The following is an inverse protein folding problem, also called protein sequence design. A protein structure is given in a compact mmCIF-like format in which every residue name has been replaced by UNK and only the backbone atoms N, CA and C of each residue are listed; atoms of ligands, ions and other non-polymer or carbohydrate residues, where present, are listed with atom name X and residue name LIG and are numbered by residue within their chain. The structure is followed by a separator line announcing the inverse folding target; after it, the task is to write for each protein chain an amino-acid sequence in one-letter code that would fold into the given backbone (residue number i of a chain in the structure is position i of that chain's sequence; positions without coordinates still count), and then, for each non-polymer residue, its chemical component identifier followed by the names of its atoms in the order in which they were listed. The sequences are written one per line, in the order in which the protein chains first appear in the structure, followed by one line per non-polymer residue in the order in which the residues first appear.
data_IF_294897470110
#
_entry.id   IF_294897470110
#
_cell.length_a   1.000
_cell.length_b   1.000
_cell.length_c   1.000
_cell.angle_alpha   90.00
_cell.angle_beta   90.00
_cell.angle_gamma   90.00
#
_symmetry.space_group_name_H-M   'P 1'
#
loop_
_entity.id
_entity.type
_entity.pdbx_description
1 polymer ?
#
# COMPACT_ATOMS: atom_id res chain seq x y z
N UNK A 1 19.38 10.92 24.00
CA UNK A 1 19.22 12.45 23.17
C UNK A 1 18.30 12.02 22.36
N UNK A 2 16.74 12.92 22.46
CA UNK A 2 15.63 13.05 21.94
C UNK A 2 16.10 13.46 20.08
N UNK A 3 17.26 14.51 20.11
CA UNK A 3 17.19 14.66 18.70
C UNK A 3 17.89 13.63 17.72
N UNK A 4 18.60 12.68 18.21
CA UNK A 4 19.24 11.20 17.60
C UNK A 4 18.38 10.61 17.09
N UNK A 5 17.26 10.38 18.02
CA UNK A 5 16.36 9.68 18.05
C UNK A 5 15.04 10.12 16.61
N UNK A 6 14.81 11.44 16.57
CA UNK A 6 14.25 11.83 15.65
C UNK A 6 14.97 11.99 14.37
N UNK A 7 16.20 12.23 14.13
CA UNK A 7 17.63 11.92 13.09
C UNK A 7 17.11 10.54 13.03
N UNK A 8 17.10 9.41 13.65
CA UNK A 8 17.18 8.11 13.41
C UNK A 8 15.95 7.85 12.21
N UNK A 9 14.87 8.58 13.05
CA UNK A 9 13.57 8.02 12.51
C UNK A 9 13.22 8.28 11.11
N UNK A 10 13.97 10.00 11.03
CA UNK A 10 13.35 10.19 9.50
C UNK A 10 14.58 9.85 9.20
N UNK A 11 15.74 9.25 9.02
CA UNK A 11 16.77 8.40 8.08
C UNK A 11 15.88 6.90 7.55
N UNK A 12 15.73 6.68 8.58
CA UNK A 12 14.64 5.10 8.28
C UNK A 12 13.28 5.31 7.74
N UNK A 13 12.40 6.73 8.23
CA UNK A 13 10.63 6.55 7.12
C UNK A 13 11.75 6.76 5.43
N UNK A 14 12.59 7.82 5.41
CA UNK A 14 13.75 8.12 4.10
C UNK A 14 13.75 6.84 3.46
N UNK A 15 14.63 5.57 3.84
CA UNK A 15 15.09 4.50 3.60
C UNK A 15 14.11 3.69 2.68
N UNK A 16 12.28 3.60 3.80
CA UNK A 16 11.32 2.77 3.52
C UNK A 16 10.52 3.48 2.17
N UNK A 17 10.87 4.73 1.86
CA UNK A 17 10.35 5.66 1.21
C UNK A 17 10.76 5.39 -0.49
N UNK A 18 12.60 5.35 -0.39
CA UNK A 18 13.10 5.21 -1.36
C UNK A 18 13.33 3.11 -1.86
N UNK A 19 13.50 1.89 -0.72
CA UNK A 19 12.81 0.74 -1.05
C UNK A 19 11.73 0.82 -1.63
N UNK A 20 10.50 0.89 -1.02
CA UNK A 20 9.15 0.39 -1.20
C UNK A 20 8.93 1.53 -2.96
N UNK A 21 9.08 2.71 -2.61
CA UNK A 21 8.47 3.63 -3.64
C UNK A 21 8.88 3.37 -4.65
N UNK A 22 10.66 3.41 -4.77
CA UNK A 22 11.40 3.84 -6.21
C UNK A 22 11.80 2.18 -6.34
N UNK A 23 12.23 1.77 -5.77
CA UNK A 23 12.68 -0.21 -6.06
C UNK A 23 11.20 -0.66 -6.12
N UNK A 24 10.38 -0.97 -5.34
CA UNK A 24 9.17 -1.69 -5.44
C UNK A 24 7.99 -1.49 -6.45
N UNK A 25 8.04 -0.06 -6.20
CA UNK A 25 6.82 0.60 -6.92
C UNK A 25 7.16 1.38 -8.45
N UNK A 26 8.62 1.69 -8.74
CA UNK A 26 9.08 2.24 -9.72
C UNK A 26 9.49 0.62 -10.71
N UNK A 27 10.93 0.13 -10.30
CA UNK A 27 11.51 -1.18 -10.78
C UNK A 27 11.05 -2.17 -10.88
N UNK A 28 10.50 -3.05 -9.84
CA UNK A 28 10.13 -4.39 -10.27
C UNK A 28 8.10 -4.30 -10.64
N UNK A 29 7.34 -2.89 -10.51
CA UNK A 29 6.41 -3.22 -11.13
C UNK A 29 6.46 -2.75 -12.65
N UNK A 30 7.24 -1.45 -12.91
CA UNK A 30 7.96 -2.12 -14.62
C UNK A 30 8.10 -3.08 -15.19
N UNK A 31 9.10 -3.90 -14.56
CA UNK A 31 9.73 -5.08 -15.12
C UNK A 31 8.56 -6.01 -15.16
N UNK A 32 7.91 -6.42 -14.06
CA UNK A 32 6.61 -7.05 -14.26
C UNK A 32 5.74 -6.90 -14.78
N UNK A 33 5.01 -5.69 -15.32
CA UNK A 33 4.05 -5.04 -16.20
C UNK A 33 4.07 -5.33 -17.70
N UNK A 34 5.54 -4.92 -17.84
CA UNK A 34 6.33 -4.59 -19.25
C UNK A 34 6.85 -5.85 -20.25
N UNK A 35 7.37 -6.74 -19.18
CA UNK A 35 8.38 -7.90 -19.43
C UNK A 35 7.44 -9.31 -19.53
N UNK A 36 6.46 -9.06 -18.35
CA UNK A 36 5.47 -10.29 -17.88
C UNK A 36 4.41 -10.28 -18.73
N UNK A 37 3.66 -9.42 -18.57
CA UNK A 37 1.98 -9.02 -19.02
C UNK A 37 2.06 -8.05 -20.33
N UNK A 38 2.81 -7.56 -20.42
CA UNK A 38 3.05 -6.56 -21.70
C UNK A 38 3.35 -7.31 -23.17
N UNK A 39 4.29 -7.94 -22.79
CA UNK A 39 5.07 -9.11 -23.68
C UNK A 39 4.55 -10.30 -24.35
N UNK A 40 4.09 -10.89 -23.08
CA UNK A 40 3.78 -12.61 -22.94
C UNK A 40 2.00 -13.19 -22.88
N UNK A 41 1.84 -12.14 -21.31
CA UNK A 41 0.39 -12.88 -20.84
C UNK A 41 -0.11 -12.74 -21.88
N UNK A 42 -0.62 -10.96 -22.10
CA UNK A 42 -1.71 -10.06 -22.89
C UNK A 42 -1.80 -10.58 -23.85
N UNK A 43 -0.53 -10.89 -24.80
CA UNK A 43 -1.00 -11.07 -25.83
C UNK A 43 -1.34 -12.65 -26.58
N UNK A 44 -0.86 -13.66 -25.82
CA UNK A 44 -1.38 -14.93 -25.61
C UNK A 44 -2.62 -14.94 -25.28
N UNK A 45 -3.60 -14.05 -23.94
CA UNK A 45 -5.13 -14.65 -23.79
C UNK A 45 -5.58 -13.80 -24.64
N UNK A 46 -5.65 -12.56 -25.31
CA UNK A 46 -5.87 -11.84 -26.02
C UNK A 46 -6.45 -12.87 -27.39
N UNK A 47 -5.18 -13.71 -28.00
CA UNK A 47 -5.63 -14.21 -29.04
C UNK A 47 -6.16 -15.49 -29.31
N UNK A 48 -6.14 -16.21 -27.55
CA UNK A 48 -6.96 -17.46 -27.15
C UNK A 48 -8.23 -17.36 -26.84
N UNK A 49 -8.69 -15.87 -27.35
CA UNK A 49 -10.44 -15.33 -26.07
C UNK A 49 -10.84 -14.70 -27.79
N UNK A 50 -10.02 -13.58 -28.33
CA UNK A 50 -10.88 -13.41 -29.75
C UNK A 50 -10.81 -14.74 -30.57
N UNK A 51 -9.89 -16.11 -30.75
CA UNK A 51 -10.17 -17.05 -31.41
C UNK A 51 -11.44 -17.99 -30.61
N UNK A 52 -11.63 -18.12 -29.80
CA UNK A 52 -13.03 -18.92 -28.93
C UNK A 52 -13.99 -18.00 -28.80
N UNK A 53 -14.27 -16.85 -28.69
CA UNK A 53 -15.65 -16.58 -28.83
C UNK A 53 -15.52 -15.13 -29.72
N UNK A 54 -16.62 -15.59 -30.80
CA UNK A 54 -16.92 -14.80 -32.07
C UNK A 54 -17.76 -13.74 -31.54
N UNK A 55 -18.26 -13.11 -30.73
CA UNK A 55 -18.70 -12.03 -30.13
C UNK A 55 -17.92 -10.94 -29.75
N UNK A 56 -18.38 -9.95 -30.16
CA UNK A 56 -16.92 -8.39 -30.05
C UNK A 56 -16.98 -7.92 -28.96
N UNK A 57 -18.96 -8.06 -28.99
CA UNK A 57 -18.90 -7.32 -27.02
C UNK A 57 -18.12 -8.25 -25.71
N UNK A 58 -18.31 -9.31 -26.41
CA UNK A 58 -18.19 -10.04 -24.91
C UNK A 58 -16.41 -10.20 -25.01
N UNK A 59 -15.68 -10.36 -26.53
CA UNK A 59 -14.38 -10.45 -26.25
C UNK A 59 -13.93 -8.87 -26.06
N UNK A 60 -14.31 -7.89 -26.06
CA UNK A 60 -13.69 -6.53 -25.87
C UNK A 60 -14.32 -6.33 -24.08
N UNK A 61 -14.88 -6.73 -23.87
CA UNK A 61 -15.19 -6.68 -21.91
C UNK A 61 -14.35 -7.53 -21.54
N UNK A 62 -14.09 -8.96 -21.76
CA UNK A 62 -13.14 -9.30 -21.22
C UNK A 62 -11.14 -9.16 -21.49
N UNK A 63 -11.34 -8.85 -22.84
CA UNK A 63 -9.38 -8.44 -22.98
C UNK A 63 -9.63 -7.35 -23.51
N UNK A 64 -10.59 -6.43 -23.76
CA UNK A 64 -10.61 -5.02 -24.45
C UNK A 64 -9.36 -4.31 -23.77
N UNK A 65 -9.02 -3.00 -24.22
CA UNK A 65 -8.17 -2.07 -23.66
C UNK A 65 -8.20 -1.80 -21.79
N UNK A 66 -9.79 -1.70 -21.57
CA UNK A 66 -10.44 -1.77 -20.19
C UNK A 66 -11.26 -3.29 -19.82
N UNK A 67 -10.70 -3.97 -20.36
CA UNK A 67 -11.09 -5.82 -20.34
C UNK A 67 -10.31 -5.91 -18.63
N UNK A 68 -11.73 -6.63 -18.08
CA UNK A 68 -11.68 -7.53 -17.03
C UNK A 68 -10.26 -8.03 -17.09
N UNK A 69 -9.71 -8.81 -17.91
CA UNK A 69 -8.88 -9.39 -17.73
C UNK A 69 -7.73 -8.40 -17.53
N UNK A 70 -7.47 -7.64 -18.89
CA UNK A 70 -6.16 -7.08 -18.82
C UNK A 70 -5.88 -5.96 -18.34
N UNK A 71 -6.72 -5.14 -17.54
CA UNK A 71 -6.73 -4.57 -16.67
C UNK A 71 -6.40 -5.00 -15.16
N UNK A 72 -7.56 -5.97 -14.76
CA UNK A 72 -7.70 -6.63 -13.55
C UNK A 72 -6.61 -7.55 -13.03
N UNK A 73 -6.55 -8.57 -13.80
CA UNK A 73 -5.44 -9.27 -13.72
C UNK A 73 -4.07 -8.38 -13.57
N UNK A 74 -3.45 -7.47 -14.85
CA UNK A 74 -2.40 -6.98 -14.62
C UNK A 74 -2.08 -6.21 -13.49
N UNK A 75 -3.16 -5.48 -13.48
CA UNK A 75 -2.90 -4.74 -11.77
C UNK A 75 -2.99 -5.64 -10.92
N UNK A 76 -3.89 -6.32 -10.44
CA UNK A 76 -3.61 -6.95 -9.35
C UNK A 76 -2.44 -8.35 -8.88
N UNK A 77 -1.78 -8.57 -10.18
CA UNK A 77 -0.51 -9.18 -9.68
C UNK A 77 0.68 -8.33 -10.16
N UNK A 78 0.46 -7.57 -11.50
CA UNK A 78 1.92 -6.96 -11.46
C UNK A 78 2.37 -5.56 -10.75
N UNK A 79 0.76 -4.72 -10.41
CA UNK A 79 1.61 -4.12 -9.28
C UNK A 79 0.99 -3.87 -7.96
N UNK A 80 -0.11 -4.62 -7.75
CA UNK A 80 -0.58 -5.39 -6.06
C UNK A 80 0.74 -5.91 -5.59
N UNK A 81 1.02 -7.39 -5.98
CA UNK A 81 2.39 -8.18 -5.76
C UNK A 81 3.39 -7.68 -5.26
N UNK A 82 4.08 -6.83 -6.34
CA UNK A 82 6.07 -6.22 -6.10
C UNK A 82 5.54 -5.74 -4.67
N UNK A 83 4.98 -4.26 -4.60
CA UNK A 83 4.38 -3.36 -3.66
C UNK A 83 4.42 -4.12 -2.37
N UNK A 84 3.16 -5.17 -2.31
CA UNK A 84 2.81 -5.97 -0.50
C UNK A 84 4.27 -6.70 -0.47
N UNK A 85 4.64 -7.28 -1.00
CA UNK A 85 5.97 -8.30 -0.96
C UNK A 85 6.97 -7.21 -0.37
N UNK A 86 7.44 -5.76 -1.37
CA UNK A 86 8.15 -5.26 -0.34
C UNK A 86 8.57 -4.46 0.67
N UNK A 87 7.06 -4.24 0.88
CA UNK A 87 6.49 -3.28 1.76
C UNK A 87 6.35 -3.94 3.06
N UNK A 88 6.08 -5.87 3.33
CA UNK A 88 5.99 -6.29 4.18
C UNK A 88 7.66 -7.22 4.44
N UNK A 89 8.39 -7.11 2.74
CA UNK A 89 10.14 -7.27 4.05
C UNK A 89 10.18 -6.24 4.78
N UNK A 90 9.98 -4.90 3.89
CA UNK A 90 10.27 -3.78 4.73
C UNK A 90 10.22 -3.70 6.33
N UNK A 91 8.86 -3.96 6.31
CA UNK A 91 8.33 -3.86 8.10
C UNK A 91 8.73 -5.05 8.64
N UNK A 92 9.07 -6.40 7.95
CA UNK A 92 9.65 -7.29 8.62
C UNK A 92 10.58 -6.96 9.32
N UNK A 93 11.99 -6.80 8.66
CA UNK A 93 13.39 -6.59 9.62
C UNK A 93 12.80 -4.98 9.86
N UNK A 94 12.14 -4.04 9.56
CA UNK A 94 11.82 -2.97 10.65
C UNK A 94 11.15 -3.61 11.94
N UNK A 95 10.00 -4.67 12.05
CA UNK A 95 10.26 -5.47 13.41
C UNK A 95 10.90 -5.98 14.59
N UNK A 96 11.80 -6.64 13.56
CA UNK A 96 13.06 -7.70 14.10
C UNK A 96 13.70 -6.78 14.36
N UNK A 97 14.31 -5.38 14.13
CA UNK A 97 15.04 -4.83 14.29
C UNK A 97 15.00 -4.06 15.50
N UNK A 98 13.60 -4.50 16.20
CA UNK A 98 13.39 -3.56 17.64
C UNK A 98 12.72 -2.08 17.60
N UNK A 99 12.60 -1.61 16.47
CA UNK A 99 12.51 -0.39 15.90
C UNK A 99 10.85 0.15 16.42
N UNK A 100 9.90 -0.60 16.08
CA UNK A 100 8.42 -0.15 16.60
C UNK A 100 8.24 -0.32 17.61
N UNK A 101 8.84 -1.11 18.96
CA UNK A 101 8.05 -0.90 20.09
C UNK A 101 9.22 0.57 20.91
N UNK A 102 10.51 0.65 20.10
CA UNK A 102 10.84 2.22 20.35
C UNK A 102 10.16 3.48 20.01
N UNK A 103 9.50 3.44 18.59
CA UNK A 103 8.44 4.21 17.83
C UNK A 103 7.54 4.52 19.32
N UNK A 104 6.55 2.96 19.62
CA UNK A 104 5.50 3.09 20.47
C UNK A 104 6.18 3.61 21.66
N UNK A 105 7.12 3.72 22.27
CA UNK A 105 7.75 4.49 23.38
C UNK A 105 8.01 6.17 23.49
N UNK A 106 8.37 6.49 22.00
CA UNK A 106 8.98 8.00 22.00
C UNK A 106 7.11 8.41 21.82
N UNK A 107 5.92 8.21 21.42
CA UNK A 107 5.08 8.49 20.67
C UNK A 107 3.70 8.41 21.71
N UNK A 108 4.52 7.62 22.66
CA UNK A 108 3.07 7.00 23.75
C UNK A 108 3.12 8.85 24.14
N UNK A 109 3.66 9.84 24.56
CA UNK A 109 3.23 10.90 25.59
C UNK A 109 2.43 11.11 24.52
N UNK A 110 2.12 11.73 23.39
CA UNK A 110 1.70 12.03 22.13
C UNK A 110 0.23 11.86 22.07
N UNK A 111 0.38 10.30 21.70
CA UNK A 111 -1.02 9.35 22.12
C UNK A 111 -1.92 9.33 23.62
N UNK A 112 -1.11 9.98 24.68
CA UNK A 112 -1.88 9.67 25.74
C UNK A 112 -3.06 10.91 26.62
N UNK A 113 -2.36 12.12 25.34
CA UNK A 113 -3.23 13.33 25.47
C UNK A 113 -4.23 13.30 24.79
N UNK A 114 -4.62 12.31 23.92
CA UNK A 114 -5.73 12.07 23.08
C UNK A 114 -6.42 11.14 23.81
N UNK A 115 -5.79 10.54 24.63
CA UNK A 115 -6.83 9.21 25.40
C UNK A 115 -6.48 8.22 24.83
N UNK A 116 -5.45 7.42 24.11
CA UNK A 116 -4.89 6.42 23.28
C UNK A 116 -3.45 5.88 24.06
N UNK A 117 -3.71 5.01 24.16
CA UNK A 117 -2.51 4.15 24.38
C UNK A 117 -1.22 4.08 23.05
N UNK A 118 -0.08 4.11 23.81
CA UNK A 118 1.29 3.89 22.62
C UNK A 118 1.06 3.13 21.97
N UNK A 119 0.41 2.13 22.48
CA UNK A 119 0.46 0.75 21.76
C UNK A 119 -0.52 1.15 20.04
N UNK A 120 -0.88 2.32 20.46
CA UNK A 120 -1.88 2.75 18.89
C UNK A 120 -1.12 2.95 18.07
N UNK A 121 -0.01 3.23 18.00
CA UNK A 121 0.85 4.02 17.31
C UNK A 121 1.43 3.07 15.92
N UNK A 122 1.59 1.82 16.24
CA UNK A 122 1.78 0.43 15.54
C UNK A 122 0.54 0.87 14.67
N UNK A 123 -1.07 0.45 14.63
CA UNK A 123 -2.09 0.24 13.62
C UNK A 123 -2.12 1.70 12.84
N UNK A 124 -1.57 3.06 13.55
CA UNK A 124 -1.46 4.25 12.79
C UNK A 124 -0.52 3.99 12.35
N UNK A 125 0.40 3.92 12.19
CA UNK A 125 1.93 3.85 11.36
C UNK A 125 1.88 3.14 9.98
N UNK A 126 1.07 2.04 10.35
CA UNK A 126 0.73 0.56 9.32
C UNK A 126 0.22 1.30 8.33
N UNK A 127 -1.34 1.91 9.30
CA UNK A 127 -2.68 2.44 8.23
C UNK A 127 -2.10 3.17 7.22
N UNK A 128 -1.28 4.20 7.68
CA UNK A 128 -0.58 5.46 6.44
C UNK A 128 -0.32 4.33 4.93
N UNK A 129 0.35 3.23 5.42
CA UNK A 129 1.06 2.57 4.63
C UNK A 129 -0.46 1.63 3.43
N UNK A 130 -0.84 0.97 4.30
CA UNK A 130 -1.83 -0.08 4.54
C UNK A 130 -2.98 -0.02 5.32
N UNK A 131 -4.24 0.29 4.74
CA UNK A 131 -5.12 0.59 5.98
C UNK A 131 -5.63 -1.15 6.52
N UNK A 132 -5.57 -2.01 5.70
CA UNK A 132 -6.39 -3.34 6.27
C UNK A 132 -4.83 -3.82 7.18
N UNK A 133 -3.62 -3.53 7.08
CA UNK A 133 -2.52 -3.78 7.84
C UNK A 133 -3.05 -3.35 9.19
N UNK A 134 -3.34 -1.96 8.96
CA UNK A 134 -3.29 -1.11 10.10
C UNK A 134 -4.73 -2.01 10.87
N UNK A 135 -5.80 -2.17 10.23
CA UNK A 135 -6.65 -2.42 11.34
C UNK A 135 -6.66 -3.75 11.67
N UNK A 136 -6.17 -4.54 11.14
CA UNK A 136 -5.73 -6.42 11.54
C UNK A 136 -4.82 -6.10 12.44
N UNK A 137 -3.89 -4.72 13.02
CA UNK A 137 -3.17 -4.86 14.07
C UNK A 137 -3.19 -4.08 15.07
N UNK A 138 -4.62 -3.35 14.74
CA UNK A 138 -6.00 -3.20 16.25
C UNK A 138 -6.08 -3.97 17.23
N UNK A 139 -5.86 -5.23 16.83
CA UNK A 139 -5.92 -6.29 17.37
C UNK A 139 -4.93 -6.70 18.74
N UNK A 140 -3.69 -5.90 18.76
CA UNK A 140 -2.89 -5.70 19.85
C UNK A 140 -3.47 -4.57 20.83
N UNK A 141 -4.54 -4.10 20.84
CA UNK A 141 -4.74 -3.25 21.59
C UNK A 141 -5.64 -3.79 22.74
N UNK A 142 -6.34 -3.70 23.83
CA UNK A 142 -6.10 -4.22 24.88
C UNK A 142 -7.65 -4.19 24.96
N UNK A 143 -8.27 -2.49 24.56
CA UNK A 143 -9.70 -2.41 25.21
C UNK A 143 -10.26 -2.34 23.80
N UNK A 144 -11.71 -3.23 23.75
CA UNK A 144 -12.85 -3.01 22.52
C UNK A 144 -12.92 -1.28 22.23
N UNK A 145 -12.76 -0.39 23.30
CA UNK A 145 -13.09 0.89 22.90
C UNK A 145 -11.57 1.42 21.41
N UNK A 146 -10.85 1.43 22.38
CA UNK A 146 -9.46 1.96 21.95
C UNK A 146 -9.31 1.00 20.28
N UNK A 147 -9.90 0.02 20.27
CA UNK A 147 -9.85 -0.77 19.20
C UNK A 147 -10.55 -0.10 18.16
N UNK A 148 -12.17 0.39 18.76
CA UNK A 148 -13.36 0.95 17.79
C UNK A 148 -13.08 2.31 17.36
N UNK A 149 -12.24 2.93 18.38
CA UNK A 149 -11.50 4.52 17.85
C UNK A 149 -10.57 4.64 17.26
N UNK A 150 -9.64 3.55 17.02
CA UNK A 150 -8.47 3.44 16.14
C UNK A 150 -9.07 3.32 14.52
N UNK A 151 -9.69 2.03 14.63
CA UNK A 151 -10.29 1.55 13.28
C UNK A 151 -11.10 2.39 12.44
N UNK A 152 -11.93 3.56 13.10
CA UNK A 152 -12.71 4.45 12.71
C UNK A 152 -11.78 5.77 12.20
N UNK A 153 -11.04 5.49 13.19
CA UNK A 153 -9.69 6.89 12.69
C UNK A 153 -9.32 6.34 11.12
N UNK A 154 -8.53 5.18 11.31
CA UNK A 154 -7.74 4.64 10.27
C UNK A 154 -8.42 4.57 8.92
N UNK A 155 -10.38 4.53 8.97
CA UNK A 155 -10.93 4.21 7.98
C UNK A 155 -11.42 5.93 7.16
N UNK A 156 -11.51 6.69 8.23
CA UNK A 156 -12.07 8.22 8.14
C UNK A 156 -11.07 9.37 7.41
N UNK A 157 -9.29 9.08 8.44
CA UNK A 157 -9.15 10.01 8.47
C UNK A 157 -7.78 9.92 8.41
N UNK A 158 -7.50 8.77 8.31
CA UNK A 158 -6.22 8.24 7.89
C UNK A 158 -6.22 7.83 6.31
N UNK A 159 -5.69 8.57 4.79
CA UNK A 159 -5.69 7.46 3.90
C UNK A 159 -4.46 6.89 3.62
N UNK A 160 -4.54 5.50 3.20
CA UNK A 160 -3.70 4.83 2.38
C UNK A 160 -2.64 5.71 1.15
N UNK A 161 -1.66 4.74 0.72
CA UNK A 161 -1.02 5.50 -0.41
C UNK A 161 -1.63 5.21 -1.37
N UNK A 162 -2.14 4.28 -1.78
CA UNK A 162 -3.08 3.99 -2.91
C UNK A 162 -4.34 5.29 -3.16
N UNK A 163 -4.90 5.61 -1.96
CA UNK A 163 -6.02 6.71 -2.25
C UNK A 163 -5.48 8.49 -2.42
N UNK A 164 -3.98 8.63 -1.66
CA UNK A 164 -3.59 9.49 -2.15
C UNK A 164 -3.00 9.81 -3.73
N UNK A 165 -2.18 8.66 -4.16
CA UNK A 165 -2.27 8.34 -5.67
C UNK A 165 -3.47 8.75 -6.57
N UNK A 166 -4.47 8.27 -5.94
CA UNK A 166 -5.62 8.46 -7.17
C UNK A 166 -6.16 10.14 -6.53
N UNK A 167 -5.97 10.41 -5.87
CA UNK A 167 -6.71 12.07 -5.17
C UNK A 167 -5.56 12.93 -6.41
N UNK A 168 -4.14 12.58 -6.20
CA UNK A 168 -3.16 13.11 -6.38
C UNK A 168 -3.43 13.21 -8.72
N UNK A 169 -3.53 12.10 -9.19
CA UNK A 169 -4.00 12.06 -10.28
C UNK A 169 -4.82 12.18 -10.52
N UNK A 170 -6.40 12.56 -10.40
CA UNK A 170 -7.46 13.28 -9.96
C UNK A 170 -6.78 14.99 -10.24
N UNK A 171 -6.23 15.56 -9.19
CA UNK A 171 -6.36 16.96 -9.34
C UNK A 171 -5.40 17.05 -10.49
N UNK A 172 -3.94 16.34 -10.55
CA UNK A 172 -3.01 16.67 -11.17
C UNK A 172 -4.39 16.85 -12.83
N UNK A 173 -4.70 15.97 -13.56
CA UNK A 173 -5.61 16.19 -14.29
C UNK A 173 -6.38 17.51 -14.34
N UNK A 174 -7.27 17.61 -13.33
CA UNK A 174 -7.82 19.13 -13.48
C UNK A 174 -7.10 20.26 -13.92
N UNK A 175 -5.76 20.06 -13.11
CA UNK A 175 -4.50 21.61 -13.17
C UNK A 175 -3.91 21.51 -14.26
N UNK A 176 -4.06 20.47 -15.86
CA UNK A 176 -3.75 20.16 -16.96
C UNK A 176 -4.69 20.91 -17.89
N UNK A 177 -6.07 20.87 -17.39
CA UNK A 177 -7.26 21.61 -18.10
C UNK A 177 -7.23 23.09 -17.80
#
# INVERSE_FOLDING_TARGET
HPVWGVFIMLAVLYGMYWFVGIFGAGTLVGLVEENMFGEWLNPLFTEFIQKTIPVPFISDFIVGEYGLWTMGMTYAVALIFPIVTTFFLTFGIMEDSGYLPRLAALSNRMFSAIGLNGKAVLPMVLGLGCVTMGTITTRVLETKRERLLVTLLLALAIPCSAQLGVVMGMLGSISLA
#
